data_IF_562506687242
#
_entry.id   IF_562506687242
#
_cell.length_a   1.000
_cell.length_b   1.000
_cell.length_c   1.000
_cell.angle_alpha   90.00
_cell.angle_beta   90.00
_cell.angle_gamma   90.00
#
_symmetry.space_group_name_H-M   'P 1'
#
loop_
_entity.id
_entity.type
_entity.pdbx_description
1 polymer ?
#
# COMPACT_ATOMS: atom_id res chain seq x y z
N UNK A 1 6.13 39.22 -39.79
CA UNK A 1 5.84 37.96 -40.03
C UNK A 1 6.03 37.24 -38.77
N UNK A 2 4.67 37.08 -38.50
CA UNK A 2 4.61 36.70 -37.20
C UNK A 2 4.28 34.98 -37.16
N UNK A 3 4.82 34.18 -36.77
CA UNK A 3 4.88 32.84 -37.00
C UNK A 3 4.14 32.32 -35.83
N UNK A 4 2.89 31.74 -35.79
CA UNK A 4 2.04 31.02 -34.63
C UNK A 4 2.05 29.86 -34.45
N UNK A 5 2.75 29.35 -33.39
CA UNK A 5 3.61 27.93 -33.04
C UNK A 5 2.20 27.62 -32.30
N UNK A 6 1.30 27.07 -32.96
CA UNK A 6 0.39 25.72 -32.85
C UNK A 6 0.55 24.72 -32.13
N UNK A 7 0.08 24.46 -30.20
CA UNK A 7 0.54 23.82 -29.35
C UNK A 7 -0.70 22.81 -29.66
N UNK A 8 -0.59 21.73 -29.85
CA UNK A 8 -1.54 20.64 -29.97
C UNK A 8 -1.28 19.83 -28.30
N UNK A 9 -2.39 20.44 -27.82
CA UNK A 9 -2.51 19.32 -26.87
C UNK A 9 -3.48 17.82 -27.07
N UNK A 10 -2.71 16.93 -26.88
CA UNK A 10 -3.21 15.46 -26.99
C UNK A 10 -3.76 15.32 -26.09
N UNK A 11 -5.23 15.30 -26.01
CA UNK A 11 -5.95 14.29 -24.72
C UNK A 11 -5.57 12.97 -24.67
N UNK A 12 -5.16 11.85 -24.04
CA UNK A 12 -4.78 10.90 -23.88
C UNK A 12 -6.00 10.73 -23.15
N UNK A 13 -7.39 10.08 -24.05
CA UNK A 13 -8.18 9.35 -22.94
C UNK A 13 -7.56 8.16 -21.79
N UNK A 14 -7.87 8.59 -20.96
CA UNK A 14 -7.87 7.22 -19.71
C UNK A 14 -8.77 6.10 -19.87
N UNK A 15 -8.39 5.06 -20.74
CA UNK A 15 -9.29 3.77 -20.88
C UNK A 15 -9.11 3.08 -19.32
N UNK A 16 -10.11 3.22 -18.58
CA UNK A 16 -9.82 2.95 -16.85
C UNK A 16 -10.23 1.07 -17.48
N UNK A 17 -8.38 0.70 -17.09
CA UNK A 17 -8.13 -1.07 -17.27
C UNK A 17 -8.80 -1.78 -15.95
N UNK A 18 -9.93 -2.04 -16.63
CA UNK A 18 -10.93 -3.26 -16.32
C UNK A 18 -10.21 -4.32 -15.74
N UNK A 19 -10.31 -5.40 -14.54
CA UNK A 19 -9.33 -6.13 -13.91
C UNK A 19 -10.29 -7.23 -14.85
N UNK A 20 -9.83 -7.68 -15.91
CA UNK A 20 -10.41 -9.53 -16.47
C UNK A 20 -10.28 -10.17 -15.25
N UNK A 21 -11.99 -10.69 -14.69
CA UNK A 21 -11.37 -12.33 -14.58
C UNK A 21 -11.50 -13.10 -14.66
N UNK A 22 -10.29 -13.77 -14.84
CA UNK A 22 -9.90 -14.93 -15.71
C UNK A 22 -8.76 -15.77 -14.83
N UNK A 23 -9.24 -16.59 -14.45
CA UNK A 23 -8.66 -17.96 -14.13
C UNK A 23 -7.74 -18.65 -15.17
N UNK A 24 -6.44 -19.20 -15.13
CA UNK A 24 -5.83 -19.66 -15.43
C UNK A 24 -4.37 -20.05 -15.33
N UNK A 25 -4.03 -21.23 -14.97
CA UNK A 25 -2.60 -22.02 -14.66
C UNK A 25 -1.76 -20.46 -14.90
N UNK A 26 -0.92 -20.97 -13.62
CA UNK A 26 -0.06 -19.66 -13.82
C UNK A 26 -0.29 -18.06 -13.71
N UNK A 27 -0.73 -17.84 -12.88
CA UNK A 27 -1.25 -15.96 -13.22
C UNK A 27 -0.50 -15.24 -12.78
N UNK A 28 -0.19 -15.04 -14.10
CA UNK A 28 0.71 -13.48 -14.31
C UNK A 28 -0.34 -12.49 -14.28
N UNK A 29 0.37 -11.41 -13.26
CA UNK A 29 -0.19 -10.67 -13.49
C UNK A 29 0.24 -8.94 -13.33
N UNK A 30 -0.14 -8.01 -14.41
CA UNK A 30 0.74 -6.96 -14.78
C UNK A 30 0.45 -5.96 -13.85
N UNK A 31 1.45 -5.02 -13.00
CA UNK A 31 1.02 -3.71 -12.18
C UNK A 31 1.27 -3.19 -12.39
N UNK A 32 0.45 -2.26 -13.03
CA UNK A 32 0.72 -0.53 -13.58
C UNK A 32 0.60 0.21 -12.98
N UNK A 33 1.59 1.70 -12.60
CA UNK A 33 1.57 2.55 -11.63
C UNK A 33 1.25 3.84 -12.69
N UNK A 34 0.46 4.31 -12.62
CA UNK A 34 0.27 5.55 -13.96
C UNK A 34 1.25 7.05 -13.54
N UNK A 35 2.06 7.01 -12.31
CA UNK A 35 3.05 8.21 -12.28
C UNK A 35 4.13 7.75 -12.72
N UNK A 36 4.67 6.33 -12.90
CA UNK A 36 6.02 5.63 -13.02
C UNK A 36 5.71 5.21 -14.20
N UNK A 37 6.76 5.41 -15.27
CA UNK A 37 5.99 4.15 -16.75
C UNK A 37 6.79 2.91 -16.05
N UNK A 38 6.69 1.93 -14.60
CA UNK A 38 6.52 1.21 -13.90
C UNK A 38 5.55 0.07 -14.46
N UNK A 39 5.45 -0.46 -15.40
CA UNK A 39 4.84 -1.44 -15.47
C UNK A 39 5.75 -2.85 -14.87
N UNK A 40 5.07 -3.73 -13.47
CA UNK A 40 5.93 -4.84 -13.48
C UNK A 40 4.94 -5.63 -13.54
N UNK A 41 5.54 -6.61 -14.41
CA UNK A 41 4.43 -8.03 -14.39
C UNK A 41 5.29 -9.31 -13.65
N UNK A 42 4.60 -9.30 -12.91
CA UNK A 42 4.86 -10.63 -11.63
C UNK A 42 3.99 -11.73 -11.78
N UNK A 43 4.55 -12.78 -11.70
CA UNK A 43 4.32 -13.96 -11.83
C UNK A 43 3.62 -14.73 -9.94
N UNK A 44 2.64 -15.23 -10.10
CA UNK A 44 2.23 -15.62 -8.83
C UNK A 44 1.82 -17.23 -8.86
N UNK A 45 2.53 -17.85 -7.60
CA UNK A 45 2.33 -19.28 -7.27
C UNK A 45 0.71 -19.63 -6.83
N UNK A 46 -0.15 -19.57 -7.70
CA UNK A 46 -1.68 -19.94 -7.50
C UNK A 46 -1.81 -20.82 -5.81
N UNK A 47 -1.31 -21.34 -6.14
CA UNK A 47 -0.91 -22.54 -4.48
C UNK A 47 -0.65 -22.11 -3.17
N UNK A 48 0.55 -20.94 -3.62
CA UNK A 48 0.49 -20.04 -2.55
C UNK A 48 -0.82 -19.05 -2.21
N UNK A 49 -0.79 -18.41 -2.82
CA UNK A 49 -2.36 -17.26 -2.78
C UNK A 49 -3.26 -18.05 -2.02
N UNK A 50 -3.86 -19.36 -2.71
CA UNK A 50 -4.23 -20.37 -2.36
C UNK A 50 -4.50 -20.45 -0.74
N UNK A 51 -3.21 -20.64 -0.37
CA UNK A 51 -2.72 -21.02 1.18
C UNK A 51 -3.35 -19.72 1.69
N UNK A 52 -2.56 -18.75 1.41
CA UNK A 52 -3.04 -17.30 2.26
C UNK A 52 -4.53 -17.23 2.38
N UNK A 53 -4.80 -17.38 1.18
CA UNK A 53 -6.35 -17.12 0.98
C UNK A 53 -7.09 -18.08 1.75
N UNK A 54 -7.08 -19.30 2.38
CA UNK A 54 -7.67 -19.88 3.09
C UNK A 54 -7.01 -20.07 4.59
N UNK A 55 -5.67 -19.39 4.96
CA UNK A 55 -5.04 -18.56 6.04
C UNK A 55 -6.21 -18.04 6.95
N UNK A 56 -6.06 -18.43 8.40
CA UNK A 56 -6.93 -17.80 9.62
C UNK A 56 -6.40 -17.45 10.37
N UNK A 57 -5.62 -15.74 10.26
CA UNK A 57 -5.63 -15.48 11.95
C UNK A 57 -6.75 -14.87 13.03
N UNK A 58 -6.50 -15.98 13.77
CA UNK A 58 -7.90 -15.42 14.78
C UNK A 58 -7.66 -14.31 15.52
N UNK A 59 -8.82 -13.64 15.57
CA UNK A 59 -8.58 -12.27 16.26
C UNK A 59 -8.63 -12.33 18.05
N UNK A 60 -7.74 -11.77 18.25
CA UNK A 60 -7.23 -11.35 19.41
C UNK A 60 -7.73 -9.95 20.06
N UNK A 61 -8.71 -10.51 21.31
CA UNK A 61 -9.57 -9.79 21.80
C UNK A 61 -10.68 -8.84 21.00
N UNK A 62 -11.17 -9.85 19.78
CA UNK A 62 -11.41 -9.16 19.09
C UNK A 62 -11.05 -7.80 17.98
N UNK A 63 -9.79 -7.84 17.78
CA UNK A 63 -9.22 -7.09 16.54
C UNK A 63 -8.72 -8.25 16.01
N UNK A 64 -8.39 -7.87 14.73
CA UNK A 64 -7.23 -8.11 13.72
C UNK A 64 -6.04 -8.47 14.45
N UNK A 65 -5.26 -9.26 13.68
CA UNK A 65 -3.85 -9.38 14.39
C UNK A 65 -3.12 -8.71 13.16
N UNK A 66 -3.37 -7.20 12.99
CA UNK A 66 -2.65 -6.78 11.76
C UNK A 66 -0.92 -6.86 11.27
N UNK A 67 -0.27 -7.39 12.86
CA UNK A 67 1.03 -7.38 13.01
C UNK A 67 1.37 -7.99 12.30
N UNK A 68 1.11 -9.54 12.11
CA UNK A 68 0.60 -11.07 11.45
C UNK A 68 0.61 -10.54 9.77
N UNK A 69 -0.37 -9.92 9.43
CA UNK A 69 -0.34 -9.71 8.17
C UNK A 69 0.78 -9.19 7.58
N UNK A 70 1.27 -8.02 8.30
CA UNK A 70 2.14 -6.98 7.52
C UNK A 70 3.69 -7.41 7.57
N UNK A 71 3.85 -8.75 9.07
CA UNK A 71 5.12 -9.62 8.98
C UNK A 71 5.32 -10.75 7.86
N UNK A 72 3.78 -11.17 7.59
CA UNK A 72 4.46 -11.93 6.44
C UNK A 72 5.04 -11.41 5.43
N UNK A 73 6.18 -11.96 4.99
CA UNK A 73 6.89 -11.99 3.64
C UNK A 73 5.65 -12.03 2.56
N UNK A 74 6.70 -11.50 1.42
CA UNK A 74 6.22 -11.36 0.00
C UNK A 74 7.55 -13.38 -0.28
N UNK A 75 6.86 -13.91 -1.20
CA UNK A 75 7.36 -15.16 -1.62
C UNK A 75 8.90 -14.43 -2.45
N UNK A 76 9.78 -15.53 -2.38
CA UNK A 76 11.16 -15.28 -2.93
C UNK A 76 10.69 -14.82 -4.53
N UNK A 77 9.66 -15.45 -5.13
CA UNK A 77 9.49 -15.69 -6.38
C UNK A 77 8.97 -14.18 -7.07
N UNK A 78 8.43 -13.77 -5.73
CA UNK A 78 7.92 -12.06 -6.14
C UNK A 78 8.46 -11.21 -6.12
N UNK A 79 9.15 -11.79 -4.89
CA UNK A 79 10.88 -10.88 -4.54
C UNK A 79 11.70 -10.56 -5.45
N UNK A 80 11.62 -11.24 -5.81
CA UNK A 80 12.97 -11.72 -7.71
C UNK A 80 12.44 -10.70 -8.54
N UNK A 81 10.81 -10.73 -8.96
CA UNK A 81 10.57 -9.83 -9.99
C UNK A 81 10.10 -8.84 -9.77
N UNK A 82 9.56 -8.12 -8.58
CA UNK A 82 9.20 -6.89 -8.38
C UNK A 82 10.22 -6.16 -7.91
N UNK A 83 10.94 -6.70 -7.13
CA UNK A 83 11.63 -5.69 -6.07
C UNK A 83 13.06 -4.95 -6.82
N UNK A 84 13.98 -6.07 -8.07
CA UNK A 84 14.58 -5.18 -9.34
C UNK A 84 13.98 -4.16 -10.08
N UNK A 85 13.17 -3.98 -9.75
CA UNK A 85 12.03 -2.82 -10.71
C UNK A 85 12.02 -1.91 -10.23
N UNK A 86 11.81 -1.78 -8.93
CA UNK A 86 11.29 -0.75 -7.72
C UNK A 86 12.57 -0.20 -7.63
N UNK A 87 13.66 -0.62 -6.84
CA UNK A 87 14.97 -0.42 -6.52
C UNK A 87 15.42 0.60 -7.37
N UNK A 88 15.30 0.36 -8.72
CA UNK A 88 16.02 1.57 -9.53
C UNK A 88 15.16 2.69 -9.93
N UNK A 89 14.57 2.74 -9.43
CA UNK A 89 13.64 4.27 -8.80
C UNK A 89 13.81 4.79 -7.57
N UNK A 90 14.43 3.91 -6.31
CA UNK A 90 14.26 4.02 -4.75
C UNK A 90 15.65 4.38 -4.26
N UNK A 91 17.04 3.42 -5.03
CA UNK A 91 18.35 3.54 -4.78
C UNK A 91 18.93 4.65 -4.71
N UNK A 92 18.79 5.87 -5.44
CA UNK A 92 19.66 6.88 -5.79
C UNK A 92 19.15 8.21 -4.92
N UNK A 93 18.26 8.02 -4.57
CA UNK A 93 17.13 9.47 -3.63
C UNK A 93 17.55 9.34 -2.30
N UNK A 94 17.39 10.43 -1.39
CA UNK A 94 16.95 10.38 0.38
C UNK A 94 15.95 9.97 0.49
N UNK A 95 15.95 9.26 1.77
CA UNK A 95 14.90 8.19 2.44
C UNK A 95 13.61 8.95 2.08
N UNK A 96 13.26 10.13 1.75
CA UNK A 96 11.74 10.70 2.02
C UNK A 96 11.37 10.42 0.35
N UNK A 97 12.00 10.84 -0.33
CA UNK A 97 12.03 10.89 -1.71
C UNK A 97 12.06 8.87 -2.48
N UNK A 98 12.37 8.45 -1.75
CA UNK A 98 12.40 6.76 -1.87
C UNK A 98 11.01 6.75 -1.56
N UNK A 99 10.74 6.94 -0.33
CA UNK A 99 9.31 6.35 0.49
C UNK A 99 8.23 6.97 -0.55
N UNK A 100 8.23 7.93 -0.99
CA UNK A 100 7.40 8.97 -1.87
C UNK A 100 6.96 7.80 -3.18
N UNK A 101 8.33 7.97 -3.52
CA UNK A 101 8.29 6.88 -4.74
C UNK A 101 7.34 5.87 -4.59
N UNK A 102 7.79 5.12 -3.89
CA UNK A 102 6.95 3.80 -3.76
C UNK A 102 5.85 3.93 -2.98
N UNK A 103 5.12 5.14 -2.42
CA UNK A 103 3.49 5.52 -1.85
C UNK A 103 2.94 5.75 -3.33
N UNK A 104 3.33 6.60 -4.06
CA UNK A 104 3.18 7.03 -5.25
C UNK A 104 2.59 5.86 -6.14
N UNK A 105 3.46 4.56 -6.14
CA UNK A 105 3.57 3.34 -6.91
C UNK A 105 2.44 2.27 -6.39
N UNK A 106 2.13 2.38 -4.53
CA UNK A 106 1.04 1.81 -4.33
C UNK A 106 -0.19 2.25 -4.21
N UNK A 107 -0.11 3.79 -4.15
CA UNK A 107 -1.54 4.49 -4.77
C UNK A 107 -1.92 4.53 -5.79
N UNK A 108 -1.13 4.44 -6.58
CA UNK A 108 -1.22 4.50 -8.29
C UNK A 108 -1.97 2.93 -9.20
N UNK A 109 -1.30 1.84 -8.38
CA UNK A 109 -1.02 0.52 -8.77
C UNK A 109 -2.36 -0.25 -7.97
N UNK A 110 -2.80 0.44 -7.08
CA UNK A 110 -3.81 -0.38 -6.40
C UNK A 110 -5.22 0.14 -6.44
N UNK A 111 -6.46 -0.39 -6.72
CA UNK A 111 -7.52 0.19 -6.64
C UNK A 111 -8.03 0.56 -5.16
N UNK A 112 -8.56 1.06 -4.33
CA UNK A 112 -9.30 0.94 -2.84
C UNK A 112 -10.61 0.45 -3.73
N UNK A 113 -10.61 -0.27 -2.07
CA UNK A 113 -12.26 -0.67 -2.17
C UNK A 113 -12.37 -1.15 -0.86
N UNK A 114 -13.21 -0.58 0.07
CA UNK A 114 -13.63 -1.05 1.21
C UNK A 114 -13.78 -2.71 1.24
N UNK A 115 -13.81 -3.36 2.33
CA UNK A 115 -13.69 -4.85 2.30
C UNK A 115 -14.52 -5.43 2.14
N UNK A 116 -15.85 -4.65 2.36
CA UNK A 116 -17.27 -5.32 2.11
C UNK A 116 -17.89 -5.25 0.29
N UNK A 117 -17.17 -4.45 -0.06
CA UNK A 117 -17.19 -4.50 -1.83
C UNK A 117 -16.22 -4.84 -2.35
N UNK A 118 -15.23 -5.55 -1.08
CA UNK A 118 -14.08 -6.47 -2.35
C UNK A 118 -14.32 -7.58 -3.08
N UNK A 119 -14.28 -7.45 -4.78
CA UNK A 119 -14.60 -8.51 -5.61
C UNK A 119 -13.20 -9.87 -5.16
N UNK A 120 -13.68 -10.51 -4.98
CA UNK A 120 -12.82 -11.71 -4.86
C UNK A 120 -13.90 -13.14 -5.13
N UNK A 121 -12.95 -13.98 -5.81
CA UNK A 121 -13.77 -15.04 -5.69
C UNK A 121 -13.60 -16.27 -4.54
N UNK A 122 -13.25 -15.71 -3.32
CA UNK A 122 -13.43 -16.03 -1.85
C UNK A 122 -13.83 -15.22 -1.14
N UNK A 123 -15.75 -15.85 -0.56
CA UNK A 123 -15.76 -14.30 0.66
C UNK A 123 -15.32 -14.62 1.58
N UNK A 124 -14.12 -15.78 2.60
CA UNK A 124 -13.35 -15.19 3.45
C UNK A 124 -12.77 -14.20 3.30
N UNK A 125 -12.22 -13.35 1.83
CA UNK A 125 -11.07 -12.61 2.21
C UNK A 125 -12.15 -11.63 2.37
N UNK A 126 -13.33 -11.36 2.41
CA UNK A 126 -14.49 -9.84 2.93
C UNK A 126 -14.00 -9.86 4.65
N UNK A 127 -13.48 -10.37 5.10
CA UNK A 127 -13.61 -10.38 6.64
C UNK A 127 -12.70 -10.24 7.56
N UNK A 128 -11.41 -10.17 6.41
CA UNK A 128 -10.15 -10.05 7.12
C UNK A 128 -9.15 -9.16 6.10
N UNK A 129 -8.29 -8.49 7.00
CA UNK A 129 -6.61 -7.73 6.09
C UNK A 129 -6.48 -8.71 4.75
N UNK A 130 -5.84 -8.71 3.73
CA UNK A 130 -5.12 -9.12 2.93
C UNK A 130 -3.71 -8.95 3.50
N UNK A 131 -3.00 -10.27 3.01
CA UNK A 131 -1.53 -10.59 3.38
C UNK A 131 -0.99 -9.96 2.30
N UNK A 132 0.27 -9.46 1.94
CA UNK A 132 1.33 -8.34 1.35
C UNK A 132 0.48 -8.84 -0.17
N UNK A 133 0.93 -10.31 -0.30
CA UNK A 133 1.31 -11.07 -1.88
C UNK A 133 -0.50 -11.19 -1.69
N UNK A 134 -1.87 -11.18 -1.32
CA UNK A 134 -2.23 -11.16 -2.20
C UNK A 134 -3.12 -9.86 -2.45
N UNK A 135 -2.88 -8.97 -1.97
CA UNK A 135 -3.09 -7.63 -2.27
C UNK A 135 -2.69 -7.28 -3.46
N UNK A 136 -1.43 -7.30 -3.73
CA UNK A 136 -0.16 -7.21 -5.19
C UNK A 136 -1.10 -8.54 -6.17
N UNK A 137 -1.39 -9.66 -5.72
CA UNK A 137 -2.10 -10.43 -6.64
C UNK A 137 -3.80 -9.72 -7.51
N UNK A 138 -4.79 -9.51 -6.11
CA UNK A 138 -6.15 -8.91 -5.93
C UNK A 138 -6.12 -7.66 -6.78
N UNK A 139 -5.19 -6.52 -6.46
CA UNK A 139 -4.78 -5.39 -6.91
C UNK A 139 -5.92 -4.38 -6.89
N UNK A 140 -6.54 -5.07 -5.31
CA UNK A 140 -7.55 -3.89 -4.35
C UNK A 140 -7.75 -4.57 -2.99
N UNK A 141 -8.25 -3.65 -2.06
CA UNK A 141 -7.68 -3.76 -0.88
C UNK A 141 -9.00 -2.19 -0.04
N UNK A 142 -8.48 -2.36 1.15
CA UNK A 142 -8.99 -1.22 2.14
C UNK A 142 -7.66 -0.25 2.50
N UNK A 143 -8.13 0.36 3.81
CA UNK A 143 -6.90 0.94 4.25
C UNK A 143 -5.90 0.05 5.29
N UNK A 144 -6.40 -0.70 5.61
CA UNK A 144 -5.55 -1.87 6.43
C UNK A 144 -4.47 -2.51 5.35
N UNK A 145 -5.19 -3.05 4.06
CA UNK A 145 -4.75 -3.54 3.08
C UNK A 145 -3.50 -2.63 2.60
N UNK A 146 -3.63 -1.54 2.18
CA UNK A 146 -2.88 -0.22 1.81
C UNK A 146 -1.40 -0.44 3.18
N UNK A 147 -1.82 -0.11 3.86
CA UNK A 147 -1.11 -0.04 5.20
C UNK A 147 0.17 -1.35 5.37
N UNK A 148 -0.58 -2.37 5.10
CA UNK A 148 0.33 -3.81 5.52
C UNK A 148 0.97 -3.95 4.66
N UNK A 149 0.75 -3.90 2.78
CA UNK A 149 1.56 -4.06 2.28
C UNK A 149 2.50 -2.50 1.93
N UNK A 150 2.41 -1.51 1.71
CA UNK A 150 3.20 -0.69 2.05
C UNK A 150 4.20 -1.03 3.23
N UNK A 151 3.95 -1.02 4.30
CA UNK A 151 4.71 -1.28 5.02
C UNK A 151 6.00 -2.18 4.98
N UNK A 152 5.29 -3.21 4.48
CA UNK A 152 6.08 -4.91 4.15
C UNK A 152 6.99 -4.19 3.02
N UNK A 153 7.07 -3.77 1.71
CA UNK A 153 7.93 -2.78 0.67
C UNK A 153 9.24 -2.11 1.40
N UNK A 154 8.25 -1.16 2.06
CA UNK A 154 9.81 0.18 2.66
C UNK A 154 10.26 -0.47 3.77
N UNK A 155 10.00 -2.02 4.18
CA UNK A 155 10.63 -2.33 5.53
C UNK A 155 11.85 -3.24 4.59
N UNK A 156 11.55 -4.17 3.55
CA UNK A 156 12.30 -5.21 2.63
C UNK A 156 13.30 -4.10 1.65
N UNK A 157 12.98 -3.36 0.69
CA UNK A 157 13.78 -2.57 0.02
C UNK A 157 14.49 -1.38 0.88
N UNK A 158 13.59 -0.50 1.79
CA UNK A 158 15.14 0.80 2.30
C UNK A 158 15.33 0.36 3.64
N UNK A 159 15.11 -0.88 4.85
CA UNK A 159 15.49 -1.16 5.72
C UNK A 159 14.77 0.25 7.16
N UNK A 160 13.94 0.40 6.60
CA UNK A 160 13.29 1.73 7.66
C UNK A 160 12.51 0.83 8.28
N UNK A 161 12.41 1.28 9.95
CA UNK A 161 11.49 0.75 10.63
C UNK A 161 10.01 1.15 10.71
N UNK A 162 9.20 0.87 10.02
CA UNK A 162 7.68 1.19 10.16
C UNK A 162 6.72 1.01 10.84
N UNK A 163 6.06 1.26 11.23
CA UNK A 163 4.73 1.10 12.18
C UNK A 163 3.30 1.44 11.40
N UNK A 164 2.23 0.88 11.94
CA UNK A 164 0.86 0.88 11.43
C UNK A 164 0.30 1.53 12.36
N UNK A 165 -0.19 2.66 11.62
CA UNK A 165 -1.30 3.89 12.70
C UNK A 165 -2.68 3.41 12.20
N UNK A 166 -3.09 3.08 13.44
CA UNK A 166 -5.02 2.80 13.10
C UNK A 166 -5.64 4.02 13.91
N UNK A 167 -6.52 4.53 13.25
CA UNK A 167 -7.28 5.49 13.40
C UNK A 167 -8.79 5.38 13.67
N UNK A 168 -9.38 5.51 14.74
CA UNK A 168 -10.79 5.24 14.84
C UNK A 168 -11.50 6.81 14.79
N UNK A 169 -12.16 7.25 14.04
CA UNK A 169 -12.92 8.58 14.28
C UNK A 169 -14.40 8.58 13.81
N UNK A 170 -15.06 9.49 14.13
CA UNK A 170 -16.31 9.69 13.51
C UNK A 170 -16.78 11.05 12.67
N UNK A 171 -17.10 10.77 11.29
CA UNK A 171 -17.64 11.25 10.44
C UNK A 171 -18.54 11.88 10.20
N UNK A 172 -19.36 12.78 10.39
CA UNK A 172 -20.99 13.00 10.15
C UNK A 172 -21.92 12.01 11.29
N UNK A 173 -21.39 11.58 12.68
CA UNK A 173 -21.88 10.79 13.46
C UNK A 173 -21.85 9.02 12.73
N UNK A 174 -21.21 8.49 11.56
CA UNK A 174 -20.45 7.56 11.08
C UNK A 174 -19.35 7.40 11.49
N UNK A 175 -18.85 5.72 12.19
CA UNK A 175 -17.69 5.17 12.40
C UNK A 175 -16.77 5.43 10.88
N UNK A 176 -15.75 5.99 11.51
CA UNK A 176 -14.62 6.34 10.28
C UNK A 176 -13.62 5.24 10.99
N UNK A 177 -13.15 4.53 10.31
CA UNK A 177 -11.76 3.24 10.34
C UNK A 177 -10.77 3.55 9.35
N UNK A 178 -9.63 3.93 9.47
CA UNK A 178 -8.52 4.16 8.95
C UNK A 178 -6.87 3.60 9.12
N UNK A 179 -6.42 3.22 8.37
CA UNK A 179 -4.84 2.81 8.81
C UNK A 179 -4.23 3.31 7.66
N UNK A 180 -3.31 3.78 8.30
CA UNK A 180 -1.83 4.44 7.59
C UNK A 180 -0.59 3.82 8.37
N UNK A 181 0.59 4.02 7.72
CA UNK A 181 1.67 3.80 8.07
C UNK A 181 2.48 5.10 9.23
N UNK A 182 3.43 5.12 9.76
CA UNK A 182 4.15 5.85 10.09
C UNK A 182 5.76 5.57 10.12
N UNK A 183 7.08 5.97 9.57
CA UNK A 183 8.03 5.62 8.80
C UNK A 183 9.25 6.41 10.24
N UNK A 184 9.89 5.56 10.27
CA UNK A 184 11.49 6.19 11.17
C UNK A 184 12.29 6.71 10.22
N UNK A 185 12.60 8.02 9.47
CA UNK A 185 13.64 8.45 9.03
C UNK A 185 14.46 8.61 9.70
N UNK A 186 16.35 8.11 9.35
CA UNK A 186 17.36 8.85 9.77
C UNK A 186 17.59 10.54 9.41
N UNK A 187 16.68 10.70 8.12
CA UNK A 187 17.01 12.24 7.79
C UNK A 187 16.37 12.73 8.49
N UNK A 188 15.61 14.48 9.08
CA UNK A 188 15.34 15.08 9.39
C UNK A 188 14.28 15.53 8.52
N UNK A 189 13.39 14.74 8.32
CA UNK A 189 12.00 14.28 7.25
C UNK A 189 10.46 15.09 7.80
N UNK A 190 10.23 16.09 7.34
CA UNK A 190 8.99 17.36 7.18
C UNK A 190 7.89 16.84 7.26
N UNK A 191 6.69 17.24 8.37
CA UNK A 191 5.16 16.73 8.10
C UNK A 191 4.99 16.20 9.22
N UNK A 192 3.58 16.28 9.23
CA UNK A 192 2.50 15.37 10.27
C UNK A 192 3.76 13.74 10.91
N UNK A 193 3.58 14.26 11.74
CA UNK A 193 4.17 12.54 12.82
C UNK A 193 3.42 11.98 13.65
N UNK A 194 4.16 11.15 14.74
CA UNK A 194 3.37 10.60 15.57
C UNK A 194 5.23 10.18 16.62
N UNK A 195 4.92 10.40 17.56
CA UNK A 195 6.36 10.36 18.68
C UNK A 195 6.14 9.24 19.46
N UNK A 196 6.89 8.09 19.43
CA UNK A 196 6.57 7.11 20.06
C UNK A 196 7.97 6.78 20.82
N UNK A 197 7.93 7.28 22.16
CA UNK A 197 9.15 7.09 23.28
C UNK A 197 9.91 8.68 22.91
N UNK A 198 11.06 8.27 22.34
CA UNK A 198 11.82 10.07 22.17
C UNK A 198 12.40 9.89 20.79
N UNK A 199 11.38 8.69 19.07
CA UNK A 199 11.09 8.81 18.01
C UNK A 199 10.54 8.85 17.21
N UNK A 200 10.75 10.51 15.72
CA UNK A 200 9.61 10.58 15.65
C UNK A 200 9.10 9.80 14.53
N UNK A 201 8.17 9.26 14.36
CA UNK A 201 7.90 8.52 13.18
C UNK A 201 6.60 9.88 12.38
N UNK A 202 6.80 9.56 10.73
CA UNK A 202 6.45 10.27 9.97
C UNK A 202 5.48 9.90 9.78
N UNK A 203 4.33 10.27 9.26
CA UNK A 203 2.87 10.04 8.58
C UNK A 203 3.32 9.28 6.95
N UNK A 204 3.14 8.18 6.81
CA UNK A 204 2.83 8.19 5.25
C UNK A 204 1.97 6.89 5.12
N UNK A 205 1.12 7.24 4.23
CA UNK A 205 -0.81 6.87 4.14
C UNK A 205 -0.96 6.49 2.85
N UNK A 206 -0.59 5.11 2.56
CA UNK A 206 -0.86 4.58 1.07
C UNK A 206 -2.39 4.67 0.86
N UNK A 207 -3.34 4.71 1.91
CA UNK A 207 -4.59 4.98 1.22
C UNK A 207 -5.11 6.13 0.97
N UNK A 208 -4.29 7.42 1.46
CA UNK A 208 -4.44 8.77 1.37
C UNK A 208 -4.33 9.57 -0.56
N UNK A 209 -5.15 9.02 -1.25
CA UNK A 209 -4.85 9.25 -2.62
C UNK A 209 -4.11 10.06 -3.16
N UNK A 210 -3.06 10.43 -3.22
CA UNK A 210 -2.24 11.52 -3.63
C UNK A 210 -1.60 12.34 -2.77
N UNK A 211 -1.68 12.28 -1.69
CA UNK A 211 -0.77 12.61 -0.26
C UNK A 211 0.70 12.05 -0.67
N UNK A 212 1.21 13.16 -0.27
CA UNK A 212 2.80 12.64 0.28
C UNK A 212 3.25 11.95 1.87
N UNK A 213 4.74 11.66 1.65
CA UNK A 213 5.29 11.58 3.07
C UNK A 213 4.80 12.56 4.08
N UNK A 214 4.44 12.97 5.22
CA UNK A 214 4.12 13.99 5.95
C UNK A 214 2.73 14.00 6.05
N UNK A 215 1.56 14.05 5.51
CA UNK A 215 0.68 14.43 5.39
C UNK A 215 -0.67 13.31 5.90
N UNK A 216 -1.27 13.72 6.86
CA UNK A 216 -2.28 12.99 7.66
C UNK A 216 -3.67 13.34 6.81
N UNK A 217 -4.49 11.84 6.88
CA UNK A 217 -5.88 11.99 6.29
C UNK A 217 -6.64 13.06 7.03
N UNK A 218 -7.56 14.00 6.58
CA UNK A 218 -8.18 15.18 7.10
C UNK A 218 -8.95 14.55 8.13
N UNK A 219 -9.54 13.41 8.42
CA UNK A 219 -10.45 13.01 9.36
C UNK A 219 -9.67 12.13 10.26
N UNK A 220 -7.75 12.08 9.95
CA UNK A 220 -7.57 11.71 11.62
C UNK A 220 -6.34 12.29 12.16
N UNK A 221 -6.55 11.90 13.42
CA UNK A 221 -6.56 12.58 14.81
C UNK A 221 -5.18 11.42 15.11
N UNK A 222 -3.94 12.31 14.72
CA UNK A 222 -2.96 11.62 15.45
C UNK A 222 -2.34 11.47 17.10
N UNK A 223 -3.09 11.77 17.84
CA UNK A 223 -2.88 11.98 19.21
C UNK A 223 -3.58 10.84 19.86
N UNK A 224 -4.94 10.52 18.85
CA UNK A 224 -5.60 9.54 19.42
C UNK A 224 -5.38 8.56 18.96
N UNK A 225 -4.65 7.99 17.86
CA UNK A 225 -4.43 6.88 17.02
C UNK A 225 -3.60 5.41 17.89
N UNK A 226 -3.69 4.94 17.51
CA UNK A 226 -3.19 3.14 18.02
C UNK A 226 -2.47 2.84 16.97
N UNK A 227 -1.09 2.34 17.62
CA UNK A 227 0.00 2.34 16.88
C UNK A 227 0.18 0.70 17.15
N UNK A 228 0.37 -0.10 16.52
CA UNK A 228 0.76 -1.39 16.22
C UNK A 228 2.34 -1.46 15.54
N UNK A 229 3.42 -2.05 16.92
CA UNK A 229 4.83 -2.17 16.14
C UNK A 229 4.49 -3.43 15.12
N UNK A 230 5.81 -3.40 14.84
CA UNK A 230 5.88 -4.49 13.33
C UNK A 230 6.96 -4.99 13.79
N UNK A 231 7.39 -6.55 13.49
CA UNK A 231 8.64 -6.93 13.82
C UNK A 231 9.77 -6.76 13.09
N UNK A 232 11.17 -6.18 13.55
CA UNK A 232 12.01 -5.91 11.95
C UNK A 232 12.60 -7.22 11.90
#
# INVERSE_FOLDING_TARGET
>A
MRTKIFVILLFSALTSAHAQTGAASGDVRTIKADVMPTQATVKFNAQRIKTLSNSTVAAKQGKPQWDVYANTPLSDEVKKQLYPQLSKYVLNYGQQAAVNVLLDWVQSSIKFTSRAKRQTSNAKLTNRPLYPEEMLYYLNGDSEDFAILFSRIVRDLLGLDVVLVNYAAKVDGKSFNHMATAILFTDDVPGDAITIGERRYVIADPAYQGAPVGRTHPHCDNSTATIIRLKQ
#
